data_IF_107210575567
#
_entry.id   IF_107210575567
#
_cell.length_a   1.000
_cell.length_b   1.000
_cell.length_c   1.000
_cell.angle_alpha   90.00
_cell.angle_beta   90.00
_cell.angle_gamma   90.00
#
_symmetry.space_group_name_H-M   'P 1'
#
loop_
_entity.id
_entity.type
_entity.pdbx_description
1 polymer ?
#
# COMPACT_ATOMS: atom_id res chain seq x y z
N UNK A 1 37.18 70.24 -4.41
CA UNK A 1 37.49 69.43 -3.91
C UNK A 1 36.57 68.72 -2.85
N UNK A 2 36.86 67.80 -2.23
CA UNK A 2 35.91 66.80 -0.97
C UNK A 2 34.40 66.53 -2.12
N UNK A 3 34.70 65.25 -1.87
CA UNK A 3 33.13 64.05 -2.12
C UNK A 3 32.67 63.94 -0.73
N UNK A 4 31.17 64.32 -0.71
CA UNK A 4 30.75 63.11 0.49
C UNK A 4 30.67 61.60 -0.29
N UNK A 5 30.11 60.82 1.13
CA UNK A 5 30.08 59.31 1.14
C UNK A 5 28.97 58.47 0.99
N UNK A 6 28.69 57.40 -0.02
CA UNK A 6 28.03 56.45 -0.13
C UNK A 6 27.52 55.92 0.86
N UNK A 7 25.83 55.67 0.68
CA UNK A 7 24.68 55.24 1.27
C UNK A 7 24.65 53.67 2.43
N UNK A 8 25.76 53.29 2.78
CA UNK A 8 25.87 52.51 3.66
C UNK A 8 26.47 52.75 5.07
N UNK A 9 25.39 53.04 5.93
CA UNK A 9 25.88 53.54 6.99
C UNK A 9 24.27 53.92 8.12
N UNK A 10 23.42 52.95 7.94
CA UNK A 10 22.24 53.25 8.92
C UNK A 10 22.38 52.03 9.72
N UNK A 11 22.92 51.76 10.99
CA UNK A 11 22.91 50.42 11.88
C UNK A 11 22.57 51.21 12.98
N UNK A 12 22.03 50.37 13.95
CA UNK A 12 21.51 50.90 15.61
C UNK A 12 20.23 51.42 15.43
N UNK A 13 18.89 50.85 15.84
CA UNK A 13 18.99 50.04 17.19
C UNK A 13 17.36 49.07 17.33
N UNK A 14 17.71 48.17 17.69
CA UNK A 14 17.12 47.83 19.22
C UNK A 14 17.25 46.44 19.89
N UNK A 15 17.32 46.64 20.70
CA UNK A 15 17.43 45.25 21.79
C UNK A 15 16.71 44.81 22.57
N UNK A 16 15.85 43.24 22.80
CA UNK A 16 15.32 42.70 23.04
C UNK A 16 14.27 42.31 22.73
N UNK A 17 13.51 40.88 22.69
CA UNK A 17 14.17 39.96 23.86
C UNK A 17 14.01 38.63 23.51
N UNK A 18 15.05 37.66 23.75
CA UNK A 18 15.32 36.54 23.72
C UNK A 18 13.51 35.24 24.45
N UNK A 19 12.62 35.45 23.69
CA UNK A 19 11.56 34.79 23.76
C UNK A 19 12.10 33.08 23.63
N UNK A 20 13.17 32.61 24.13
CA UNK A 20 13.15 31.19 24.20
C UNK A 20 11.67 30.66 24.96
N UNK A 21 10.65 29.95 23.91
CA UNK A 21 9.65 29.47 24.22
C UNK A 21 10.95 27.89 24.55
N UNK A 22 10.39 27.28 25.34
CA UNK A 22 11.20 25.79 25.55
C UNK A 22 10.05 25.22 24.96
N UNK A 23 10.01 25.15 23.71
CA UNK A 23 9.47 23.84 22.99
C UNK A 23 10.20 22.46 23.66
N UNK A 24 9.61 21.90 24.89
CA UNK A 24 9.50 20.45 25.01
C UNK A 24 8.77 20.19 23.68
N UNK A 25 9.95 19.43 22.50
CA UNK A 25 9.54 18.67 21.94
C UNK A 25 9.45 17.14 22.26
N UNK A 26 7.84 16.67 22.37
CA UNK A 26 7.52 15.54 22.95
C UNK A 26 7.88 14.71 21.79
N UNK A 27 8.80 14.20 21.60
CA UNK A 27 9.35 13.33 20.67
C UNK A 27 8.36 12.22 21.10
N UNK A 28 7.03 12.21 20.53
CA UNK A 28 6.59 10.54 20.61
C UNK A 28 6.80 9.89 19.72
N UNK A 29 7.18 8.89 20.58
CA UNK A 29 8.01 7.69 19.92
C UNK A 29 6.87 7.17 19.04
N UNK A 30 6.43 8.06 18.18
CA UNK A 30 5.57 6.92 16.84
C UNK A 30 5.88 5.63 16.83
N UNK A 31 5.63 4.55 17.39
CA UNK A 31 6.14 3.04 17.51
C UNK A 31 5.74 2.80 15.10
N UNK A 32 6.54 3.27 14.84
CA UNK A 32 6.15 3.20 13.60
C UNK A 32 6.18 1.53 13.42
N UNK A 33 5.02 0.93 12.41
CA UNK A 33 5.24 -0.43 12.32
C UNK A 33 6.69 -0.98 11.40
N UNK A 34 7.25 -2.02 12.22
CA UNK A 34 8.37 -2.47 11.91
C UNK A 34 8.72 -3.04 10.64
N UNK A 35 9.24 -2.24 9.76
CA UNK A 35 9.56 -3.30 8.37
C UNK A 35 9.51 -4.71 8.47
N UNK A 36 9.21 -4.86 7.05
CA UNK A 36 9.94 -6.15 7.02
C UNK A 36 9.19 -7.67 7.23
N UNK A 37 9.50 -8.70 6.88
CA UNK A 37 8.94 -9.99 6.94
C UNK A 37 7.95 -10.63 8.27
N UNK A 38 7.02 -10.86 8.45
CA UNK A 38 5.82 -11.00 9.58
C UNK A 38 5.79 -12.18 10.06
N UNK A 39 5.54 -12.68 8.63
CA UNK A 39 5.30 -14.50 8.82
C UNK A 39 6.31 -15.40 7.68
N UNK A 40 6.20 -16.50 7.91
CA UNK A 40 6.51 -17.31 6.26
C UNK A 40 5.61 -18.68 6.29
N UNK A 41 5.43 -19.06 5.46
CA UNK A 41 4.72 -20.38 5.54
C UNK A 41 5.82 -21.16 4.04
N UNK A 42 6.25 -21.99 4.10
CA UNK A 42 6.92 -23.28 3.30
C UNK A 42 7.98 -22.18 2.80
N UNK A 43 8.48 -22.47 1.21
CA UNK A 43 9.19 -21.57 0.84
C UNK A 43 9.17 -20.11 0.28
N UNK A 44 10.10 -19.22 1.21
CA UNK A 44 9.74 -17.90 0.62
C UNK A 44 11.09 -17.59 0.20
N UNK A 45 11.50 -16.95 -0.81
CA UNK A 45 12.99 -15.99 -1.15
C UNK A 45 12.62 -14.56 -1.15
N UNK A 46 13.28 -13.74 -0.74
CA UNK A 46 13.84 -12.45 -1.04
C UNK A 46 15.01 -12.31 -1.88
N UNK A 47 15.12 -11.77 -3.00
CA UNK A 47 16.07 -11.93 -4.18
C UNK A 47 16.41 -12.98 -4.12
N UNK A 48 16.05 -13.88 -4.70
CA UNK A 48 16.78 -15.62 -4.53
C UNK A 48 17.58 -16.42 -3.84
N UNK A 49 17.17 -15.28 -2.31
CA UNK A 49 17.79 -15.98 -1.01
C UNK A 49 16.78 -16.39 -0.14
N UNK A 50 17.06 -17.46 0.53
CA UNK A 50 15.49 -18.04 1.42
C UNK A 50 15.91 -17.05 2.72
N UNK A 51 14.67 -16.63 2.70
CA UNK A 51 13.76 -15.65 3.51
C UNK A 51 13.93 -16.02 5.35
N UNK A 52 13.82 -15.05 5.83
CA UNK A 52 13.40 -15.66 7.61
C UNK A 52 12.88 -14.32 8.15
N UNK A 53 11.83 -14.74 9.07
CA UNK A 53 11.19 -13.70 9.60
C UNK A 53 12.52 -12.68 10.50
N UNK A 54 11.54 -11.47 10.49
CA UNK A 54 12.22 -10.20 10.80
C UNK A 54 13.26 -9.39 9.81
N UNK A 55 13.25 -10.52 8.97
CA UNK A 55 14.43 -10.15 7.42
C UNK A 55 13.58 -8.74 6.71
N UNK A 56 14.35 -7.01 6.79
CA UNK A 56 14.16 -6.21 6.04
C UNK A 56 13.17 -6.44 4.81
N UNK A 57 12.53 -6.01 4.19
CA UNK A 57 11.98 -6.00 3.18
C UNK A 57 11.60 -4.22 2.60
N UNK A 58 11.83 -4.45 1.41
CA UNK A 58 12.24 -2.44 0.94
C UNK A 58 12.24 -2.58 -0.63
N UNK A 59 11.60 -1.46 -0.55
CA UNK A 59 11.71 -1.21 -2.52
C UNK A 59 12.61 -1.31 -2.77
N UNK A 60 12.95 -2.26 -4.17
CA UNK A 60 14.26 -2.92 -4.83
C UNK A 60 14.16 -4.32 -4.33
N UNK A 61 13.57 -4.64 -3.95
CA UNK A 61 13.07 -5.84 -3.32
C UNK A 61 12.10 -6.72 -4.35
N UNK A 62 12.41 -8.42 -4.22
CA UNK A 62 11.87 -9.13 -5.70
C UNK A 62 11.37 -10.36 -3.87
N UNK A 63 10.14 -10.78 -3.76
CA UNK A 63 9.62 -11.47 -2.86
C UNK A 63 9.12 -12.57 -3.63
N UNK A 64 9.50 -14.07 -3.94
CA UNK A 64 8.89 -15.15 -4.28
C UNK A 64 8.22 -16.04 -3.52
N UNK A 65 7.17 -16.59 -3.39
CA UNK A 65 6.37 -17.97 -2.52
C UNK A 65 6.64 -18.78 -3.34
N UNK A 66 7.08 -20.42 -3.17
CA UNK A 66 6.59 -21.64 -3.26
C UNK A 66 5.55 -22.02 -3.79
N UNK A 67 5.25 -23.44 -4.11
CA UNK A 67 4.38 -24.36 -3.68
C UNK A 67 3.74 -24.16 -2.30
N UNK A 68 2.29 -24.25 -2.32
CA UNK A 68 2.57 -24.48 -0.41
C UNK A 68 2.62 -23.65 0.15
N UNK A 69 2.86 -22.10 -0.01
CA UNK A 69 4.08 -21.71 0.95
C UNK A 69 3.24 -20.02 0.82
N UNK A 70 3.46 -19.08 1.49
CA UNK A 70 2.53 -17.73 2.14
C UNK A 70 3.54 -17.04 2.60
N UNK A 71 3.31 -16.08 2.24
CA UNK A 71 4.71 -14.80 3.04
C UNK A 71 3.63 -13.60 3.34
N UNK A 72 3.73 -12.86 4.59
CA UNK A 72 3.40 -11.45 5.14
C UNK A 72 4.51 -10.79 5.33
N UNK A 73 4.51 -9.67 4.71
CA UNK A 73 5.46 -8.32 4.91
C UNK A 73 4.63 -7.41 5.05
N UNK A 74 5.62 -5.92 5.22
CA UNK A 74 5.17 -4.71 5.45
C UNK A 74 6.27 -4.05 4.84
N UNK A 75 6.14 -2.94 4.56
CA UNK A 75 6.75 -1.58 3.77
C UNK A 75 6.43 -0.18 3.88
N UNK A 76 7.06 0.24 3.97
CA UNK A 76 6.53 1.73 4.79
C UNK A 76 5.36 1.60 5.36
N UNK A 77 4.08 2.27 4.75
CA UNK A 77 2.69 2.35 5.35
C UNK A 77 1.91 1.07 4.72
N UNK A 78 2.67 0.18 3.77
CA UNK A 78 1.77 -1.41 3.16
C UNK A 78 1.73 -2.53 4.20
N UNK A 79 1.03 -3.15 3.43
CA UNK A 79 1.23 -4.45 4.35
C UNK A 79 0.73 -5.39 2.99
N UNK A 80 1.53 -6.75 2.71
CA UNK A 80 1.13 -7.40 1.95
C UNK A 80 0.85 -9.23 2.81
N UNK A 81 0.07 -9.76 1.47
CA UNK A 81 0.12 -10.95 1.79
C UNK A 81 -0.24 -11.97 0.60
N UNK A 82 1.24 -12.57 0.36
CA UNK A 82 1.41 -13.52 -0.88
C UNK A 82 1.06 -14.98 -0.74
N UNK A 83 0.28 -15.71 -1.45
CA UNK A 83 0.03 -17.05 -1.59
C UNK A 83 0.79 -17.94 -2.42
N UNK A 84 0.95 -19.18 -2.35
CA UNK A 84 1.90 -19.80 -3.02
C UNK A 84 1.65 -19.69 -4.53
N UNK A 85 3.15 -20.17 -5.55
CA UNK A 85 3.01 -19.25 -6.65
C UNK A 85 3.28 -17.69 -6.62
N UNK A 86 3.50 -17.27 -5.84
CA UNK A 86 3.46 -15.86 -6.40
C UNK A 86 5.36 -15.18 -6.04
N UNK A 87 5.07 -14.46 -7.32
CA UNK A 87 6.41 -13.37 -7.98
C UNK A 87 6.01 -11.47 -7.57
N UNK A 88 6.00 -11.15 -6.50
CA UNK A 88 6.22 -10.02 -6.64
C UNK A 88 7.38 -8.98 -6.82
N UNK A 89 7.62 -8.17 -7.44
CA UNK A 89 8.76 -7.10 -7.31
C UNK A 89 7.97 -5.63 -6.84
N UNK A 90 8.65 -5.13 -6.09
CA UNK A 90 8.76 -4.13 -5.06
C UNK A 90 9.59 -3.04 -6.12
N UNK A 91 8.82 -2.19 -7.48
CA UNK A 91 10.08 -1.35 -8.08
C UNK A 91 9.72 0.14 -7.89
N UNK A 92 10.85 1.13 -7.59
CA UNK A 92 11.00 2.42 -7.98
C UNK A 92 10.88 2.48 -9.18
N UNK A 93 10.09 3.77 -10.51
CA UNK A 93 9.56 3.74 -11.14
C UNK A 93 9.54 5.40 -11.00
N UNK A 94 10.59 6.27 -11.61
CA UNK A 94 10.07 7.63 -11.86
C UNK A 94 9.73 8.60 -10.71
N UNK A 95 9.95 8.32 -9.48
CA UNK A 95 9.57 8.22 -7.89
C UNK A 95 8.31 7.90 -8.00
N UNK A 96 7.64 7.36 -8.04
CA UNK A 96 6.51 6.54 -8.14
C UNK A 96 6.86 4.72 -7.15
N UNK A 97 5.95 4.47 -6.56
CA UNK A 97 6.23 3.36 -6.14
C UNK A 97 5.26 2.21 -6.76
N UNK A 98 6.04 1.34 -7.38
CA UNK A 98 5.40 0.14 -8.26
C UNK A 98 5.69 -1.15 -7.33
N UNK A 99 4.35 -1.82 -7.45
CA UNK A 99 4.11 -3.41 -7.03
C UNK A 99 3.51 -3.93 -8.08
N UNK A 100 4.75 -4.53 -8.67
CA UNK A 100 4.80 -5.73 -9.95
C UNK A 100 4.17 -7.11 -9.63
N UNK A 101 2.99 -7.52 -9.70
CA UNK A 101 2.71 -9.00 -9.43
C UNK A 101 3.01 -10.01 -11.01
N UNK A 102 4.24 -10.67 -10.77
CA UNK A 102 4.50 -11.16 -12.41
C UNK A 102 3.63 -12.49 -12.23
N UNK A 103 3.20 -13.20 -11.44
CA UNK A 103 2.56 -14.62 -11.38
C UNK A 103 2.18 -14.57 -9.48
N UNK A 104 0.76 -15.16 -9.88
CA UNK A 104 0.53 -15.81 -8.39
C UNK A 104 -0.55 -14.66 -7.78
N UNK A 105 -0.99 -14.73 -6.74
CA UNK A 105 -2.11 -14.23 -5.60
C UNK A 105 -1.22 -12.99 -4.66
N UNK A 106 -1.96 -11.56 -4.83
CA UNK A 106 -1.71 -11.10 -3.22
C UNK A 106 -3.05 -10.70 -2.84
N UNK A 107 -3.08 -9.98 -1.72
CA UNK A 107 -3.52 -9.00 -1.09
C UNK A 107 -2.75 -8.29 -0.36
N UNK A 108 -3.19 -7.15 -0.28
CA UNK A 108 -2.44 -5.77 -0.01
C UNK A 108 -3.54 -5.02 0.47
N UNK A 109 -3.11 -4.13 1.73
CA UNK A 109 -3.52 -2.77 2.21
C UNK A 109 -2.73 -1.54 2.25
N UNK A 110 -2.96 -0.30 1.41
CA UNK A 110 -1.78 0.86 1.12
C UNK A 110 -2.16 1.93 2.51
N UNK A 111 -1.37 2.04 2.46
CA UNK A 111 -1.21 3.43 3.39
C UNK A 111 -1.47 4.90 2.11
N UNK A 112 -1.79 5.84 2.88
CA UNK A 112 -1.83 7.29 2.07
C UNK A 112 -0.53 7.09 1.03
N UNK A 113 -0.90 7.67 -0.65
CA UNK A 113 0.21 8.12 -1.31
C UNK A 113 -0.23 7.26 -2.99
N UNK A 114 0.47 7.86 -3.96
CA UNK A 114 0.22 7.46 -4.96
C UNK A 114 1.16 5.77 -5.26
N UNK A 115 -0.16 4.79 -5.36
CA UNK A 115 0.77 3.54 -6.35
C UNK A 115 0.34 2.88 -6.95
N UNK A 116 1.18 2.08 -7.83
CA UNK A 116 0.84 1.37 -9.14
C UNK A 116 0.95 -0.17 -9.19
N UNK A 117 0.19 -0.73 -9.22
CA UNK A 117 0.07 -2.27 -9.51
C UNK A 117 0.13 -2.57 -10.53
N UNK A 118 0.74 -3.60 -11.01
CA UNK A 118 1.02 -4.11 -12.25
C UNK A 118 1.13 -5.88 -12.09
N UNK A 119 0.13 -5.76 -13.31
CA UNK A 119 0.23 -7.55 -14.29
C UNK A 119 0.51 -7.46 -15.13
N UNK A 120 0.93 -8.45 -15.99
CA UNK A 120 0.86 -8.68 -17.73
C UNK A 120 -0.23 -7.80 -18.08
N UNK A 121 -1.83 -7.83 -17.58
CA UNK A 121 -3.04 -7.76 -17.63
C UNK A 121 -3.65 -6.10 -17.73
N UNK A 122 -3.16 -5.65 -16.50
CA UNK A 122 -3.69 -4.80 -16.01
C UNK A 122 -3.29 -3.75 -15.37
N UNK A 123 -2.72 -2.62 -15.42
CA UNK A 123 -2.43 -1.62 -14.30
C UNK A 123 -3.43 -0.81 -13.82
N UNK A 124 -3.37 -0.95 -12.08
CA UNK A 124 -3.94 -0.43 -11.26
C UNK A 124 -3.24 0.75 -10.74
N UNK A 125 -4.08 2.02 -10.88
CA UNK A 125 -3.13 2.84 -9.95
C UNK A 125 -4.24 3.18 -8.56
N UNK A 126 -3.88 3.48 -7.63
CA UNK A 126 -4.16 3.57 -6.16
C UNK A 126 -4.06 4.63 -5.32
N UNK A 127 -4.69 5.06 -4.08
CA UNK A 127 -4.33 6.39 -3.21
C UNK A 127 -4.79 5.89 -1.90
N UNK A 128 -4.25 4.73 -1.35
CA UNK A 128 -4.82 3.96 -0.12
C UNK A 128 -5.55 2.99 -0.34
N UNK A 129 -5.58 1.96 -0.52
CA UNK A 129 -7.01 1.43 -0.70
C UNK A 129 -6.41 -0.29 -0.07
N UNK A 130 -7.63 -0.89 0.26
CA UNK A 130 -7.36 -2.92 0.03
C UNK A 130 -7.36 -3.23 -1.52
N UNK A 131 -6.81 -4.12 -1.53
CA UNK A 131 -6.89 -4.87 -2.42
C UNK A 131 -6.45 -6.22 -2.71
N UNK A 132 -6.81 -6.99 -3.85
CA UNK A 132 -6.84 -8.03 -3.97
C UNK A 132 -6.31 -8.40 -5.59
N UNK A 133 -5.56 -9.55 -5.81
CA UNK A 133 -4.84 -9.49 -6.85
C UNK A 133 -4.50 -10.76 -7.74
N UNK A 134 -5.01 -11.26 -8.47
CA UNK A 134 -4.65 -12.58 -9.17
C UNK A 134 -3.96 -12.41 -10.21
N UNK A 135 -2.84 -13.06 -10.57
CA UNK A 135 -2.28 -12.71 -11.97
C UNK A 135 -1.60 -14.43 -12.45
N UNK A 136 -2.56 -14.52 -13.77
CA UNK A 136 -2.47 -15.72 -14.51
C UNK A 136 -2.14 -15.46 -15.84
N UNK A 137 -0.99 -14.80 -16.16
CA UNK A 137 -0.12 -14.41 -17.02
C UNK A 137 -1.09 -13.11 -17.63
N UNK A 138 -2.17 -13.44 -19.23
CA UNK A 138 -2.17 -12.62 -20.08
C UNK A 138 -3.93 -11.85 -19.63
N UNK A 139 -4.31 -12.43 -17.79
CA UNK A 139 -5.41 -12.59 -17.45
C UNK A 139 -5.70 -12.34 -16.39
N UNK A 140 -6.07 -11.51 -15.36
CA UNK A 140 -5.87 -11.12 -14.15
C UNK A 140 -7.55 -11.14 -13.36
N UNK A 141 -7.56 -11.75 -11.68
CA UNK A 141 -8.88 -11.43 -11.59
C UNK A 141 -8.27 -10.02 -10.50
N UNK A 142 -9.20 -8.79 -10.11
CA UNK A 142 -9.01 -7.72 -9.42
C UNK A 142 -10.22 -7.58 -8.61
N UNK A 143 -9.87 -7.49 -7.14
CA UNK A 143 -11.21 -6.72 -6.23
C UNK A 143 -10.25 -6.07 -5.80
N UNK A 144 -11.50 -4.94 -5.56
CA UNK A 144 -11.36 -3.67 -5.17
C UNK A 144 -11.92 -3.80 -3.33
N UNK A 145 -11.11 -4.07 -2.48
CA UNK A 145 -11.90 -4.46 -1.11
C UNK A 145 -12.31 -3.23 -0.76
N UNK A 146 -11.90 -2.25 -0.65
CA UNK A 146 -12.34 -0.84 -0.15
C UNK A 146 -11.49 0.42 -0.96
N UNK A 147 -12.27 1.65 -1.46
CA UNK A 147 -11.08 2.51 -1.44
C UNK A 147 -11.71 3.02 -2.57
N UNK A 148 -10.42 3.35 -3.61
CA UNK A 148 -10.68 3.41 -5.30
C UNK A 148 -9.41 3.35 -5.92
N UNK A 149 -9.63 2.92 -7.26
CA UNK A 149 -8.81 2.53 -8.03
C UNK A 149 -8.85 2.93 -9.46
N UNK A 150 -8.00 3.40 -10.39
CA UNK A 150 -8.15 3.43 -11.95
C UNK A 150 -7.80 2.11 -12.42
N UNK A 151 -8.37 1.28 -13.00
CA UNK A 151 -7.71 0.34 -13.69
C UNK A 151 -8.08 0.41 -15.16
N UNK A 152 -6.44 -0.02 -15.69
CA UNK A 152 -6.15 0.25 -17.17
C UNK A 152 -5.76 -0.96 -17.66
N UNK A 153 -6.69 -1.52 -18.61
CA UNK A 153 -6.19 -3.14 -19.47
C UNK A 153 -5.08 -2.49 -20.37
N UNK A 154 -3.96 -3.59 -20.09
CA UNK A 154 -2.56 -3.35 -20.92
C UNK A 154 -2.95 -3.17 -22.16
N UNK A 155 -3.96 -4.01 -22.76
CA UNK A 155 -4.14 -4.61 -24.41
C UNK A 155 -5.22 -3.26 -24.84
N UNK A 156 -5.99 -2.43 -23.77
CA UNK A 156 -6.29 -1.26 -24.08
C UNK A 156 -6.68 -0.53 -22.89
N UNK A 157 -5.46 0.49 -23.58
CA UNK A 157 -5.21 1.40 -22.37
C UNK A 157 -6.48 2.29 -22.39
N UNK A 158 -7.11 2.89 -23.73
CA UNK A 158 -8.36 3.35 -23.74
C UNK A 158 -9.79 2.82 -23.16
N UNK A 159 -9.85 1.71 -22.89
CA UNK A 159 -10.87 1.41 -21.89
C UNK A 159 -10.83 1.61 -20.43
N UNK A 160 -9.63 2.26 -19.79
CA UNK A 160 -9.83 2.50 -18.35
C UNK A 160 -10.96 2.97 -17.61
N UNK A 161 -10.90 2.12 -16.47
CA UNK A 161 -12.22 3.20 -15.54
C UNK A 161 -12.05 3.15 -14.13
N UNK A 162 -12.35 4.39 -13.44
CA UNK A 162 -12.15 4.52 -12.30
C UNK A 162 -13.19 4.21 -11.78
N UNK A 163 -13.20 3.30 -10.02
CA UNK A 163 -14.36 3.08 -9.44
C UNK A 163 -14.59 3.06 -7.88
N UNK A 164 -15.15 2.43 -6.95
CA UNK A 164 -14.85 2.73 -5.66
C UNK A 164 -15.70 1.77 -5.01
N UNK A 165 -15.14 1.35 -4.00
CA UNK A 165 -15.89 0.05 -2.96
C UNK A 165 -15.90 0.44 -1.65
N UNK A 166 -16.81 -0.11 -1.01
CA UNK A 166 -16.69 0.22 0.52
C UNK A 166 -16.37 -1.39 0.95
N UNK A 167 -17.44 -2.51 0.53
CA UNK A 167 -16.71 -3.64 0.72
C UNK A 167 -16.76 -4.84 -0.24
N UNK A 168 -16.44 -5.31 -1.16
CA UNK A 168 -15.89 -5.77 -2.04
C UNK A 168 -17.15 -5.50 -2.95
N UNK A 169 -17.80 -4.86 -3.33
CA UNK A 169 -18.89 -4.71 -4.21
C UNK A 169 -18.36 -4.85 -5.95
N UNK A 170 -17.41 -4.75 -6.62
CA UNK A 170 -17.44 -4.98 -7.70
C UNK A 170 -16.22 -5.53 -7.90
N UNK A 171 -15.83 -6.57 -7.73
CA UNK A 171 -14.69 -7.56 -8.44
C UNK A 171 -14.69 -7.81 -10.09
N UNK A 172 -13.72 -7.63 -10.60
CA UNK A 172 -13.26 -8.10 -11.84
C UNK A 172 -12.45 -8.74 -12.68
N UNK A 173 -12.89 -9.42 -13.65
CA UNK A 173 -11.44 -10.50 -14.50
C UNK A 173 -11.09 -9.08 -15.57
N UNK A 174 -9.92 -8.94 -15.82
CA UNK A 174 -9.32 -8.71 -16.83
C UNK A 174 -8.47 -9.47 -18.34
N UNK A 175 -9.03 -9.50 -19.23
CA UNK A 175 -8.14 -10.38 -20.30
C UNK A 175 -8.16 -9.56 -21.70
N UNK A 176 -6.93 -9.21 -22.30
CA UNK A 176 -7.06 -8.81 -23.38
C UNK A 176 -7.67 -7.36 -23.09
N UNK A 177 -8.66 -7.16 -23.99
CA UNK A 177 -9.56 -5.90 -24.42
C UNK A 177 -10.47 -5.61 -22.80
N UNK A 178 -11.01 -7.17 -22.74
CA UNK A 178 -12.13 -7.03 -21.98
C UNK A 178 -11.94 -7.10 -20.36
N UNK A 179 -12.93 -5.94 -19.72
CA UNK A 179 -13.41 -5.67 -18.38
C UNK A 179 -14.66 -6.92 -18.26
N UNK A 180 -14.05 -7.46 -17.25
CA UNK A 180 -15.73 -8.32 -16.77
C UNK A 180 -16.18 -8.63 -15.55
N UNK A 181 -17.21 -7.81 -15.09
CA UNK A 181 -17.57 -8.23 -13.49
C UNK A 181 -17.20 -9.64 -13.40
N UNK A 182 -16.81 -9.77 -12.36
CA UNK A 182 -16.63 -11.25 -11.42
C UNK A 182 -18.00 -11.22 -10.95
N UNK A 183 -18.30 -12.71 -10.64
CA UNK A 183 -19.89 -12.73 -9.78
C UNK A 183 -19.66 -13.22 -8.22
N UNK A 184 -18.47 -13.35 -8.00
CA UNK A 184 -17.76 -13.95 -6.29
C UNK A 184 -16.86 -13.20 -6.37
N UNK A 185 -16.57 -12.56 -4.72
CA UNK A 185 -15.38 -12.46 -4.10
C UNK A 185 -14.85 -13.90 -4.06
N UNK A 186 -13.45 -14.01 -4.71
CA UNK A 186 -12.33 -15.47 -4.47
C UNK A 186 -11.26 -14.90 -3.70
N UNK A 187 -10.66 -16.08 -2.89
CA UNK A 187 -9.54 -16.39 -2.37
C UNK A 187 -8.78 -15.70 -1.58
N UNK A 188 -9.87 -14.12 -0.90
CA UNK A 188 -9.30 -13.37 0.34
C UNK A 188 -11.01 -13.70 1.33
N UNK A 189 -10.11 -12.59 2.34
CA UNK A 189 -11.19 -12.38 3.66
C UNK A 189 -10.84 -11.65 4.62
N UNK A 190 -12.06 -11.07 5.02
CA UNK A 190 -11.90 -9.81 5.72
C UNK A 190 -11.20 -10.25 6.91
N UNK A 191 -10.91 -10.97 7.64
CA UNK A 191 -9.94 -11.77 8.54
C UNK A 191 -8.66 -10.97 8.12
N UNK A 192 -7.84 -11.21 6.77
CA UNK A 192 -6.88 -11.23 6.27
C UNK A 192 -6.33 -9.66 6.41
N UNK A 193 -8.13 -8.82 6.18
CA UNK A 193 -7.84 -7.54 5.11
C UNK A 193 -7.30 -6.96 7.25
N UNK A 194 -8.42 -7.49 8.53
CA UNK A 194 -7.90 -6.90 9.49
C UNK A 194 -6.67 -7.21 9.78
N UNK A 195 -6.40 -8.28 9.34
CA UNK A 195 -4.93 -8.65 10.04
C UNK A 195 -3.33 -7.97 9.30
N UNK A 196 -3.73 -7.32 8.01
CA UNK A 196 -2.72 -6.83 7.28
C UNK A 196 -3.07 -4.64 7.79
N UNK A 197 -4.46 -4.19 7.62
CA UNK A 197 -4.00 -3.38 8.60
C UNK A 197 -3.86 -3.49 10.04
N UNK A 198 -4.14 -3.98 11.07
CA UNK A 198 -3.73 -3.99 12.11
C UNK A 198 -1.92 -4.32 12.31
N UNK A 199 -1.51 -5.12 11.49
CA UNK A 199 0.35 -4.40 10.84
C UNK A 199 0.75 -3.38 11.04
N UNK A 200 -0.15 -2.36 10.30
CA UNK A 200 0.11 -0.91 10.11
C UNK A 200 -0.85 -0.31 11.10
N UNK A 201 -0.86 -0.62 12.08
CA UNK A 201 -2.08 0.00 13.56
C UNK A 201 -3.29 0.97 12.84
N UNK A 202 -3.66 0.28 11.63
CA UNK A 202 -5.48 0.62 11.03
C UNK A 202 -6.33 -0.52 11.46
N UNK A 203 -7.30 -0.06 10.45
CA UNK A 203 -8.38 -1.29 11.03
C UNK A 203 -9.12 -1.07 9.39
N UNK A 204 -10.10 -1.62 9.06
CA UNK A 204 -10.29 -1.84 7.52
C UNK A 204 -11.60 -0.42 7.79
N UNK A 205 -12.10 0.25 6.63
CA UNK A 205 -12.90 1.10 6.98
C UNK A 205 -14.60 0.16 7.29
N UNK A 206 -14.80 -0.82 6.50
CA UNK A 206 -15.88 -1.73 7.08
C UNK A 206 -16.33 -1.99 8.64
N UNK A 207 -14.72 -2.03 9.19
CA UNK A 207 -15.12 -3.01 10.56
C UNK A 207 -15.57 -1.81 11.57
N UNK A 208 -15.92 -0.14 11.21
CA UNK A 208 -16.69 0.87 12.04
C UNK A 208 -18.22 0.33 11.85
N UNK A 209 -18.97 -1.37 10.95
CA UNK A 209 -20.37 -1.21 10.99
C UNK A 209 -20.22 -2.22 11.77
N UNK A 210 -19.29 -3.13 12.27
CA UNK A 210 -19.52 -4.17 13.40
C UNK A 210 -20.27 -4.15 14.87
N UNK A 211 -19.54 -2.80 14.77
CA UNK A 211 -19.54 -2.30 16.37
C UNK A 211 -20.82 -2.00 16.40
N UNK A 212 -21.87 -2.10 15.69
CA UNK A 212 -23.34 -1.39 15.58
C UNK A 212 -24.11 -2.33 15.90
N UNK A 213 -23.97 -3.41 16.07
CA UNK A 213 -25.03 -4.24 16.14
C UNK A 213 -25.02 -5.10 16.93
N UNK A 214 -23.96 -4.90 18.25
CA UNK A 214 -23.87 -5.72 19.43
C UNK A 214 -24.61 -5.23 20.71
N UNK A 215 -25.68 -3.80 21.21
CA UNK A 215 -25.91 -3.38 21.67
C UNK A 215 -27.76 -3.23 22.03
N UNK A 216 -28.55 -4.08 22.26
CA UNK A 216 -29.69 -3.79 21.87
C UNK A 216 -30.55 -4.79 23.06
N UNK A 217 -30.90 -4.73 24.39
CA UNK A 217 -31.57 -5.08 24.59
C UNK A 217 -32.17 -6.73 25.62
N UNK A 218 -32.04 -7.19 26.97
CA UNK A 218 -32.52 -6.52 28.26
C UNK A 218 -33.42 -7.20 28.94
N UNK A 219 -33.20 -7.45 29.78
CA UNK A 219 -33.87 -8.50 31.26
C UNK A 219 -33.05 -9.66 31.06
#
# INVERSE_FOLDING_TARGET
MSKPYTRRQILQWLAGSTLLLGGRAIAGAFFLPKPGLKSIKGQVLINGKPAVVGQPVSWGDEVVTGSNSEAVFTVDGDAYLLRANTEVTLGLAAAEHVVKVQSGKMLAVFGPGEKTIRTQAVTLGIRGTGLYVESHGARSYVCLCYGSVELTPTADPAARMTYQTKHHEHPYWVEGKQIKAASEVINHTDAELTMLEALQYRRPPFANGLNSSGGGGGY
#
